data_IF_601639771554
#
_entry.id   IF_601639771554
#
_cell.length_a   1.000
_cell.length_b   1.000
_cell.length_c   1.000
_cell.angle_alpha   90.00
_cell.angle_beta   90.00
_cell.angle_gamma   90.00
#
_symmetry.space_group_name_H-M   'P 1'
#
loop_
_entity.id
_entity.type
_entity.pdbx_description
1 polymer ?
#
# COMPACT_ATOMS: atom_id res chain seq x y z
N UNK A 1 -16.02 -5.78 12.38
CA UNK A 1 -15.80 -5.24 10.86
C UNK A 1 -15.57 -3.89 11.36
N UNK A 2 -16.83 -3.13 11.80
CA UNK A 2 -16.86 -1.71 11.69
C UNK A 2 -15.76 -0.53 12.23
N UNK A 3 -15.25 -0.91 12.80
CA UNK A 3 -13.62 -0.69 13.41
C UNK A 3 -12.67 -0.79 12.42
N UNK A 4 -12.48 -1.65 11.78
CA UNK A 4 -11.62 -2.01 10.67
C UNK A 4 -11.70 -1.04 9.54
N UNK A 5 -13.18 -1.17 8.91
CA UNK A 5 -13.47 -0.13 7.83
C UNK A 5 -13.32 1.14 8.05
N UNK A 6 -13.64 1.83 9.37
CA UNK A 6 -13.04 3.21 10.06
C UNK A 6 -11.58 3.40 10.00
N UNK A 7 -10.86 2.35 10.45
CA UNK A 7 -9.68 2.80 10.26
C UNK A 7 -9.07 2.95 9.57
N UNK A 8 -9.06 2.01 8.43
CA UNK A 8 -8.89 2.11 6.53
C UNK A 8 -9.27 3.29 6.06
N UNK A 9 -10.25 4.11 6.50
CA UNK A 9 -11.00 5.50 5.93
C UNK A 9 -10.29 6.27 6.46
N UNK A 10 -9.79 6.09 7.34
CA UNK A 10 -8.81 7.13 8.47
C UNK A 10 -7.29 7.22 7.59
N UNK A 11 -7.34 5.99 7.91
CA UNK A 11 -5.60 5.90 7.08
C UNK A 11 -5.45 5.82 5.61
N UNK A 12 -6.66 6.56 4.84
CA UNK A 12 -6.66 6.31 3.16
C UNK A 12 -6.77 8.14 3.48
N UNK A 13 -7.90 8.68 4.34
CA UNK A 13 -7.90 10.20 4.50
C UNK A 13 -5.87 10.72 4.63
N UNK A 14 -5.11 10.08 5.60
CA UNK A 14 -4.41 10.43 6.10
C UNK A 14 -3.47 10.42 4.98
N UNK A 15 -3.53 8.88 3.72
CA UNK A 15 -2.83 8.84 3.24
C UNK A 15 -2.56 10.22 2.40
N UNK A 16 -4.04 10.35 1.36
CA UNK A 16 -4.68 11.76 0.45
C UNK A 16 -3.85 12.78 0.94
N UNK A 17 -4.13 13.36 1.90
CA UNK A 17 -3.35 14.77 2.55
C UNK A 17 -1.36 14.67 2.30
N UNK A 18 -0.95 13.64 2.74
CA UNK A 18 0.61 12.94 2.47
C UNK A 18 0.81 13.36 1.29
N UNK A 19 0.29 12.35 0.30
CA UNK A 19 0.38 12.02 -1.30
C UNK A 19 0.48 13.68 -1.87
N UNK A 20 -0.62 14.77 -1.77
CA UNK A 20 -0.55 16.21 -2.36
C UNK A 20 0.66 17.01 -2.13
N UNK A 21 1.40 16.75 -0.79
CA UNK A 21 3.09 17.03 -0.74
C UNK A 21 4.13 16.87 -1.54
N UNK A 22 4.08 15.77 -2.28
CA UNK A 22 4.87 15.12 -3.23
C UNK A 22 4.53 15.12 -4.89
N UNK A 23 5.57 15.39 -5.93
CA UNK A 23 5.26 16.15 -6.89
C UNK A 23 5.11 14.84 -7.93
N UNK A 24 5.92 14.12 -8.02
CA UNK A 24 6.37 13.04 -8.77
C UNK A 24 6.18 11.89 -7.82
N UNK A 25 6.01 10.69 -9.16
CA UNK A 25 4.97 9.37 -8.70
C UNK A 25 5.93 8.49 -8.02
N UNK A 26 7.39 8.94 -8.24
CA UNK A 26 8.26 8.34 -7.78
C UNK A 26 8.02 8.47 -6.26
N UNK A 27 8.78 9.79 -5.78
CA UNK A 27 8.40 10.79 -4.19
C UNK A 27 7.16 9.77 -3.84
N UNK A 28 6.45 10.25 -4.62
CA UNK A 28 4.73 9.42 -4.12
C UNK A 28 5.19 7.71 -3.34
N UNK A 29 5.06 7.01 -4.34
CA UNK A 29 5.13 5.77 -4.42
C UNK A 29 6.12 5.39 -2.93
N UNK A 30 7.55 6.00 -2.46
CA UNK A 30 8.67 6.13 -1.35
C UNK A 30 7.61 6.44 0.52
N UNK A 31 6.83 7.90 -0.64
CA UNK A 31 5.73 8.38 0.72
C UNK A 31 4.68 6.70 0.76
N UNK A 32 4.30 6.31 0.40
CA UNK A 32 3.16 5.45 0.48
C UNK A 32 3.93 4.24 1.08
N UNK A 33 5.57 3.88 0.90
CA UNK A 33 6.02 2.82 1.68
C UNK A 33 6.29 3.35 3.16
N UNK A 34 6.37 4.53 3.28
CA UNK A 34 6.56 4.81 4.76
C UNK A 34 5.25 5.06 5.31
N UNK A 35 4.01 5.18 4.83
CA UNK A 35 3.04 5.73 5.24
C UNK A 35 2.20 4.23 5.93
N UNK A 36 2.57 3.03 5.13
CA UNK A 36 2.25 1.74 5.55
C UNK A 36 3.55 1.30 6.69
N UNK A 37 4.45 1.64 6.78
CA UNK A 37 5.33 1.31 7.94
C UNK A 37 4.87 2.13 9.44
N UNK A 38 4.50 3.21 8.99
CA UNK A 38 3.93 4.46 10.12
C UNK A 38 2.98 4.13 10.70
N UNK A 39 1.96 3.20 9.85
CA UNK A 39 0.75 2.74 10.57
C UNK A 39 0.97 0.95 10.59
N UNK A 40 2.05 0.92 10.71
CA UNK A 40 2.21 -0.82 11.80
C UNK A 40 2.20 -0.33 13.05
N UNK A 41 2.62 0.87 13.91
CA UNK A 41 2.24 1.49 14.94
C UNK A 41 1.38 1.24 15.63
N UNK A 42 0.35 1.37 14.36
CA UNK A 42 -1.13 1.76 15.29
C UNK A 42 -1.89 0.52 16.26
N UNK A 43 -1.80 0.57 17.53
CA UNK A 43 -2.43 -0.39 17.82
C UNK A 43 -4.02 -0.98 17.81
N UNK A 44 -4.51 -0.60 16.85
CA UNK A 44 -5.49 -1.11 15.87
C UNK A 44 -5.30 -2.01 15.23
N UNK A 45 -4.08 -2.27 14.31
CA UNK A 45 -3.79 -3.04 13.61
C UNK A 45 -3.64 -4.37 14.22
N UNK A 46 -2.69 -3.97 15.60
CA UNK A 46 -2.45 -5.22 16.39
C UNK A 46 -3.76 -6.09 16.56
N UNK A 47 -4.78 -5.57 17.34
CA UNK A 47 -5.97 -5.66 17.74
C UNK A 47 -6.89 -6.92 16.55
N UNK A 48 -6.63 -6.20 15.83
CA UNK A 48 -7.03 -6.61 14.03
C UNK A 48 -6.40 -8.18 14.34
N UNK A 49 -5.30 -7.97 14.16
CA UNK A 49 -4.17 -9.08 14.20
C UNK A 49 -4.81 -10.71 14.49
N UNK A 50 -4.53 -10.29 15.73
CA UNK A 50 -4.80 -11.21 17.13
C UNK A 50 -6.55 -11.83 16.46
N UNK A 51 -7.29 -10.80 16.51
CA UNK A 51 -8.77 -11.12 16.19
C UNK A 51 -8.94 -12.16 15.33
N UNK A 52 -8.18 -11.41 13.91
CA UNK A 52 -8.67 -12.62 12.78
C UNK A 52 -7.26 -14.32 12.87
N UNK A 53 -6.23 -13.98 13.80
CA UNK A 53 -5.64 -15.61 14.05
C UNK A 53 -6.40 -16.57 14.80
N UNK A 54 -7.66 -15.69 15.24
CA UNK A 54 -8.34 -17.12 16.47
C UNK A 54 -9.34 -17.27 15.65
N UNK A 55 -10.33 -16.66 14.82
CA UNK A 55 -11.54 -17.15 14.57
C UNK A 55 -11.91 -17.82 13.31
N UNK A 56 -12.53 -18.91 12.90
CA UNK A 56 -12.71 -19.61 11.99
C UNK A 56 -13.45 -18.57 10.77
N UNK A 57 -12.49 -17.70 9.58
CA UNK A 57 -13.07 -17.01 8.54
C UNK A 57 -14.10 -17.65 7.32
N UNK A 58 -15.65 -17.00 7.96
CA UNK A 58 -16.67 -16.68 7.23
C UNK A 58 -17.05 -16.50 6.10
N UNK A 59 -17.44 -16.75 5.11
CA UNK A 59 -17.42 -16.03 3.67
C UNK A 59 -17.91 -14.92 3.94
N UNK A 60 -18.53 -14.27 4.56
CA UNK A 60 -19.01 -13.05 4.41
C UNK A 60 -17.56 -12.23 5.30
N UNK A 61 -17.59 -12.72 6.30
CA UNK A 61 -16.11 -12.06 6.73
C UNK A 61 -14.73 -11.94 5.75
N UNK A 62 -14.48 -12.81 4.89
CA UNK A 62 -14.04 -12.88 3.50
C UNK A 62 -13.96 -11.90 2.57
N UNK A 63 -15.67 -11.60 2.09
CA UNK A 63 -15.82 -10.51 1.39
C UNK A 63 -15.57 -9.02 2.32
N UNK A 64 -16.40 -8.90 3.50
CA UNK A 64 -15.72 -7.84 4.00
C UNK A 64 -14.17 -7.39 3.88
N UNK A 65 -13.10 -8.19 4.01
CA UNK A 65 -11.83 -8.34 4.16
C UNK A 65 -11.58 -7.62 2.96
N UNK A 66 -11.78 -8.60 1.98
CA UNK A 66 -11.60 -8.46 0.35
C UNK A 66 -12.38 -6.68 0.09
N UNK A 67 -13.29 -6.15 0.67
CA UNK A 67 -13.75 -5.18 0.47
C UNK A 67 -12.64 -3.45 0.62
N UNK A 68 -12.55 -3.90 1.85
CA UNK A 68 -11.42 -3.40 2.69
C UNK A 68 -9.69 -3.01 1.59
N UNK A 69 -9.22 -4.75 1.51
CA UNK A 69 -8.43 -4.69 0.71
C UNK A 69 -8.04 -3.68 -0.39
N UNK A 70 -9.29 -3.89 -0.75
CA UNK A 70 -9.57 -2.84 -2.30
C UNK A 70 -9.95 -1.29 -2.55
N UNK A 71 -9.90 -1.62 -1.27
CA UNK A 71 -10.38 0.17 -1.39
C UNK A 71 -8.71 1.37 -1.42
N UNK A 72 -7.57 1.06 -1.37
CA UNK A 72 -6.90 1.45 -2.16
C UNK A 72 -6.33 1.37 -3.63
N UNK A 73 -7.14 0.68 -4.50
CA UNK A 73 -7.23 0.22 -5.69
C UNK A 73 -7.12 1.32 -6.51
N UNK A 74 -8.50 1.99 -6.25
CA UNK A 74 -8.25 3.17 -7.43
C UNK A 74 -7.41 4.06 -6.83
N UNK A 75 -6.88 4.56 -6.13
CA UNK A 75 -6.19 5.80 -6.00
C UNK A 75 -4.52 5.15 -6.11
N UNK A 76 -4.17 3.93 -6.07
CA UNK A 76 -2.96 3.53 -6.66
C UNK A 76 -2.76 3.59 -8.13
N UNK A 77 -4.00 2.95 -9.07
CA UNK A 77 -3.84 2.82 -10.16
C UNK A 77 -4.53 4.09 -10.77
N UNK A 78 -4.80 5.89 -10.19
CA UNK A 78 -4.60 6.87 -10.43
C UNK A 78 -3.46 7.35 -10.36
N UNK A 79 -2.70 7.27 -9.10
CA UNK A 79 -1.55 7.16 -8.96
C UNK A 79 -0.70 7.02 -10.45
N UNK A 80 -0.71 5.89 -10.58
CA UNK A 80 -0.10 5.28 -12.03
C UNK A 80 -0.16 5.61 -13.06
N UNK A 81 -1.54 6.17 -13.63
CA UNK A 81 -2.09 6.43 -14.62
C UNK A 81 -1.31 8.25 -14.42
N UNK A 82 -1.59 9.13 -13.77
CA UNK A 82 -0.63 10.18 -13.97
C UNK A 82 0.45 10.36 -14.03
N UNK A 83 1.25 9.19 -13.21
CA UNK A 83 2.70 8.73 -13.71
C UNK A 83 2.91 8.74 -15.34
N UNK A 84 2.09 7.82 -15.76
CA UNK A 84 2.26 7.28 -17.47
C UNK A 84 2.01 8.84 -18.20
N UNK A 85 1.05 9.61 -17.65
CA UNK A 85 0.49 10.87 -18.48
C UNK A 85 1.76 11.61 -18.82
N UNK A 86 2.67 11.86 -17.77
CA UNK A 86 3.72 12.91 -17.12
C UNK A 86 4.61 12.38 -18.04
N UNK A 87 5.03 11.04 -18.61
CA UNK A 87 6.14 10.22 -18.58
C UNK A 87 7.11 10.06 -17.70
N UNK A 88 6.58 9.83 -16.58
CA UNK A 88 7.66 9.67 -15.46
C UNK A 88 7.59 7.97 -15.52
N UNK A 89 6.68 7.06 -16.07
CA UNK A 89 6.43 5.56 -15.75
C UNK A 89 6.12 5.44 -17.59
N UNK A 90 6.91 4.16 -17.80
CA UNK A 90 6.57 3.82 -19.05
C UNK A 90 5.05 3.08 -19.58
N UNK A 91 4.92 3.48 -20.40
CA UNK A 91 3.56 3.23 -21.06
C UNK A 91 3.12 1.76 -21.08
N UNK A 92 2.01 1.02 -19.88
CA UNK A 92 1.70 -0.21 -19.51
C UNK A 92 -0.01 -0.25 -19.15
N UNK A 93 -0.28 -1.35 -17.92
CA UNK A 93 -1.30 -1.63 -17.95
C UNK A 93 -1.34 -0.94 -16.79
N UNK A 94 -2.10 0.03 -16.26
CA UNK A 94 -2.56 0.68 -14.78
C UNK A 94 -2.71 -0.33 -14.25
N UNK A 95 -3.62 -1.01 -14.23
CA UNK A 95 -4.57 -2.19 -13.38
C UNK A 95 -3.42 -3.20 -12.78
N UNK A 96 -2.57 -3.66 -13.97
CA UNK A 96 -1.90 -4.87 -13.68
C UNK A 96 -0.62 -4.20 -12.72
N UNK A 97 -0.16 -2.67 -12.77
CA UNK A 97 0.98 -2.44 -12.67
C UNK A 97 0.34 -2.64 -10.72
N UNK A 98 -0.77 -1.51 -10.67
CA UNK A 98 -1.43 -1.69 -9.56
C UNK A 98 -1.68 -2.98 -8.28
N UNK A 99 -2.37 -4.06 -9.34
CA UNK A 99 -2.51 -5.39 -8.93
C UNK A 99 -0.87 -5.56 -8.31
N UNK A 100 0.13 -5.29 -8.82
CA UNK A 100 1.69 -5.80 -8.17
C UNK A 100 2.22 -5.14 -7.54
N UNK A 101 1.56 -3.78 -7.34
CA UNK A 101 2.17 -2.67 -6.25
C UNK A 101 1.34 -3.16 -4.77
N UNK A 102 0.02 -3.59 -4.86
CA UNK A 102 -0.40 -3.42 -3.93
C UNK A 102 -0.47 -5.14 -3.17
N UNK A 103 0.20 -6.37 -4.21
CA UNK A 103 0.83 -7.51 -4.01
C UNK A 103 1.99 -7.45 -3.09
N UNK A 104 3.09 -6.70 -3.56
CA UNK A 104 4.16 -6.18 -3.09
C UNK A 104 3.64 -5.91 -1.69
N UNK A 105 3.12 -4.95 -1.11
CA UNK A 105 3.18 -4.33 -0.53
C UNK A 105 2.53 -5.03 0.73
N UNK A 106 1.22 -5.65 0.41
CA UNK A 106 0.47 -6.60 1.13
C UNK A 106 1.59 -7.61 1.64
N UNK A 107 2.08 -8.47 0.46
CA UNK A 107 3.30 -9.53 0.90
C UNK A 107 3.85 -8.95 1.97
N UNK A 108 4.57 -7.52 1.65
CA UNK A 108 5.70 -7.65 2.89
C UNK A 108 4.60 -7.28 4.11
N UNK A 109 3.76 -7.39 4.64
CA UNK A 109 3.16 -7.01 5.89
C UNK A 109 3.46 -7.58 6.76
N UNK A 110 3.93 -9.01 6.36
CA UNK A 110 4.09 -10.22 7.16
C UNK A 110 5.80 -9.95 7.74
N UNK A 111 6.30 -9.27 7.17
CA UNK A 111 7.93 -8.80 7.81
C UNK A 111 7.42 -8.09 9.31
N UNK A 112 6.58 -7.60 9.92
CA UNK A 112 5.88 -7.27 11.06
C UNK A 112 6.52 -8.58 12.13
N UNK A 113 6.29 -9.79 12.04
CA UNK A 113 6.59 -10.44 12.86
C UNK A 113 8.23 -11.24 12.42
N UNK A 114 8.92 -10.78 11.83
CA UNK A 114 10.35 -11.29 11.66
C UNK A 114 11.61 -10.11 11.59
N UNK A 115 10.94 -8.92 11.95
CA UNK A 115 11.88 -8.21 11.66
C UNK A 115 11.33 -6.67 12.68
N UNK A 116 12.81 -5.28 12.88
CA UNK A 116 11.98 -4.44 13.68
C UNK A 116 11.70 -3.03 12.73
N UNK A 117 10.94 -2.20 12.89
CA UNK A 117 10.54 -1.34 11.98
C UNK A 117 11.34 -0.49 11.02
N UNK A 118 12.72 -0.36 11.46
CA UNK A 118 13.46 0.49 10.84
C UNK A 118 14.18 -0.48 9.69
N UNK A 119 14.17 -1.42 9.81
CA UNK A 119 14.31 -2.86 9.02
C UNK A 119 13.58 -2.88 8.04
N UNK A 120 12.22 -3.03 8.69
CA UNK A 120 11.25 -3.06 7.72
C UNK A 120 10.92 -2.03 6.56
N UNK A 121 10.88 -0.18 7.22
CA UNK A 121 11.06 0.56 6.39
C UNK A 121 12.05 0.69 5.75
N UNK A 122 13.35 0.22 5.42
CA UNK A 122 14.30 0.07 4.81
C UNK A 122 13.60 -0.87 4.01
N UNK A 123 12.88 -2.07 3.71
CA UNK A 123 12.79 -3.13 2.88
C UNK A 123 11.37 -2.50 2.30
N UNK A 124 10.76 -1.82 2.40
CA UNK A 124 9.89 -1.63 1.96
C UNK A 124 10.18 -0.48 0.93
N UNK A 125 10.87 0.56 1.20
CA UNK A 125 11.94 0.86 0.31
C UNK A 125 12.46 0.52 -1.04
N UNK A 126 13.34 -0.38 -0.61
CA UNK A 126 13.76 -1.47 -1.35
C UNK A 126 12.56 -2.35 -2.29
N UNK A 127 11.70 -2.74 -1.92
CA UNK A 127 10.54 -3.46 -2.78
C UNK A 127 9.71 -2.06 -3.81
N UNK A 128 9.64 -0.83 -3.54
CA UNK A 128 9.13 0.24 -4.28
C UNK A 128 10.70 0.46 -5.06
N UNK A 129 11.83 0.57 -4.74
CA UNK A 129 12.45 0.27 -5.53
C UNK A 129 12.71 -0.14 -7.17
N UNK A 130 12.72 -1.38 -6.35
CA UNK A 130 12.65 -2.47 -7.39
C UNK A 130 11.56 -2.71 -8.04
N UNK A 131 10.29 -2.09 -7.84
CA UNK A 131 9.18 -2.09 -8.74
C UNK A 131 9.50 -1.01 -9.94
N UNK A 132 9.86 -0.17 -9.34
CA UNK A 132 10.52 1.44 -9.80
C UNK A 132 11.22 0.82 -10.89
N UNK A 133 12.23 0.26 -11.12
CA UNK A 133 13.31 -0.15 -11.59
C UNK A 133 13.04 -0.69 -12.99
N UNK A 134 11.63 -1.87 -12.82
CA UNK A 134 11.36 -2.16 -13.83
C UNK A 134 9.88 -1.41 -14.75
N UNK A 135 9.11 -0.42 -14.06
CA UNK A 135 8.13 0.53 -14.85
C UNK A 135 8.39 2.20 -14.96
N UNK A 136 9.63 2.57 -14.04
CA UNK A 136 10.14 3.85 -14.31
C UNK A 136 10.18 4.34 -15.92
N UNK A 137 9.64 5.32 -16.29
CA UNK A 137 10.81 5.41 -17.88
C UNK A 137 12.12 5.97 -18.07
N UNK A 138 13.41 5.41 -19.05
CA UNK A 138 14.29 5.83 -19.26
C UNK A 138 14.71 7.25 -18.70
N UNK A 139 15.64 8.02 -18.48
CA UNK A 139 15.53 9.02 -17.91
C UNK A 139 16.95 9.08 -19.23
N UNK A 140 16.23 10.45 -19.96
CA UNK A 140 17.29 10.97 -21.09
C UNK A 140 18.78 11.25 -21.08
#
# INVERSE_FOLDING_TARGET
MYLIKLNNEEWMEAWMAKEAAYVTTREKLFALADHYVDDMNNPLTHAVNEFMSSQVVTEDMLNDMLEVTRLPYKAYEQLIIRGMERGELKKDSSSDIMYVLNGLINGMSTLYFEKDLEEIRRLYKKGIEILLTGIEAPTE
#
